data_IF_952725557097
#
_entry.id   IF_952725557097
#
_cell.length_a   1.000
_cell.length_b   1.000
_cell.length_c   1.000
_cell.angle_alpha   90.00
_cell.angle_beta   90.00
_cell.angle_gamma   90.00
#
_symmetry.space_group_name_H-M   'P 1'
#
loop_
_entity.id
_entity.type
_entity.pdbx_description
1 polymer ?
#
# COMPACT_ATOMS: atom_id res chain seq x y z
N UNK A 1 23.26 -0.61 -3.92
CA UNK A 1 22.45 0.36 -3.00
C UNK A 1 21.79 1.17 -3.94
N UNK A 2 20.44 1.36 -3.08
CA UNK A 2 19.16 2.33 -3.63
C UNK A 2 19.59 3.54 -2.61
N UNK A 3 20.06 4.48 -3.59
CA UNK A 3 20.16 5.54 -3.26
C UNK A 3 18.86 6.65 -3.27
N UNK A 4 18.56 7.26 -2.50
CA UNK A 4 17.48 8.49 -2.31
C UNK A 4 16.41 7.95 -2.16
N UNK A 5 16.09 6.53 -1.35
CA UNK A 5 14.51 6.33 -0.86
C UNK A 5 14.85 6.22 1.06
N UNK A 6 14.05 5.73 1.04
CA UNK A 6 13.61 5.57 2.80
C UNK A 6 12.73 4.89 2.82
N UNK A 7 12.34 4.25 4.38
CA UNK A 7 11.19 3.07 4.39
C UNK A 7 10.55 3.96 5.82
N UNK A 8 9.06 4.25 5.48
CA UNK A 8 8.59 4.70 7.10
C UNK A 8 7.73 3.18 7.09
N UNK A 9 7.85 2.72 8.55
CA UNK A 9 6.83 1.79 9.08
C UNK A 9 5.87 2.64 10.03
N UNK A 10 5.05 2.70 9.36
CA UNK A 10 3.49 3.53 10.21
C UNK A 10 2.58 2.21 10.93
N UNK A 11 2.62 2.44 12.23
CA UNK A 11 1.69 1.05 12.63
C UNK A 11 1.75 0.98 14.12
N UNK A 12 0.84 0.69 15.36
CA UNK A 12 1.59 -0.50 16.51
C UNK A 12 1.67 -1.69 16.29
N UNK A 13 2.36 -2.07 17.53
CA UNK A 13 2.69 -3.30 17.34
C UNK A 13 3.60 -3.55 18.68
N UNK A 14 3.51 -4.64 18.96
CA UNK A 14 4.32 -5.25 20.36
C UNK A 14 5.69 -4.92 20.18
N UNK A 15 5.94 -4.14 21.39
CA UNK A 15 7.18 -3.78 21.57
C UNK A 15 8.43 -4.24 21.52
N UNK A 16 8.77 -5.73 21.75
CA UNK A 16 9.42 -6.89 21.45
C UNK A 16 9.61 -7.04 19.64
N UNK A 17 8.68 -6.88 19.43
CA UNK A 17 8.75 -6.64 17.97
C UNK A 17 9.30 -5.59 17.03
N UNK A 18 8.64 -4.79 17.82
CA UNK A 18 9.20 -3.15 17.17
C UNK A 18 10.82 -3.43 16.89
N UNK A 19 10.98 -3.87 18.14
CA UNK A 19 12.75 -3.86 18.81
C UNK A 19 13.84 -4.52 17.97
N UNK A 20 12.63 -6.13 17.89
CA UNK A 20 13.83 -6.76 16.80
C UNK A 20 13.62 -6.26 15.54
N UNK A 21 12.58 -5.76 14.89
CA UNK A 21 12.71 -4.93 13.50
C UNK A 21 14.18 -3.91 13.88
N UNK A 22 13.89 -3.34 14.69
CA UNK A 22 15.24 -2.04 14.94
C UNK A 22 16.32 -2.87 15.04
N UNK A 23 16.33 -3.89 15.43
CA UNK A 23 18.21 -4.38 15.60
C UNK A 23 18.59 -5.05 14.35
N UNK A 24 17.42 -5.85 13.54
CA UNK A 24 17.54 -5.85 12.48
C UNK A 24 17.63 -5.07 11.27
N UNK A 25 17.46 -3.58 11.24
CA UNK A 25 18.17 -2.48 10.29
C UNK A 25 19.47 -2.26 10.84
N UNK A 26 19.80 -2.48 12.35
CA UNK A 26 20.93 -2.34 12.51
C UNK A 26 22.04 -3.22 11.91
N UNK A 27 21.67 -4.45 11.95
CA UNK A 27 22.43 -5.42 11.36
C UNK A 27 22.47 -5.55 10.17
N UNK A 28 21.56 -4.88 9.38
CA UNK A 28 21.48 -4.43 7.81
C UNK A 28 22.26 -3.34 7.54
N UNK A 29 22.90 -2.28 8.10
CA UNK A 29 23.71 -1.59 8.31
C UNK A 29 22.41 -0.10 7.22
N UNK A 30 20.86 -0.42 7.71
CA UNK A 30 20.27 0.69 6.97
C UNK A 30 18.92 1.10 8.03
N UNK A 31 20.23 1.33 9.58
CA UNK A 31 18.94 1.84 9.91
C UNK A 31 18.67 3.60 10.19
N UNK A 32 19.53 4.13 9.62
CA UNK A 32 19.65 5.60 9.22
C UNK A 32 18.62 6.40 7.78
N UNK A 33 17.65 4.77 7.01
CA UNK A 33 17.33 4.79 6.16
C UNK A 33 15.48 4.32 6.23
N UNK A 34 15.79 3.82 7.23
CA UNK A 34 13.85 3.11 7.51
C UNK A 34 13.68 4.16 9.51
N UNK A 35 12.38 4.26 9.03
CA UNK A 35 11.96 5.19 10.15
C UNK A 35 10.65 4.75 10.60
N UNK A 36 10.54 4.61 12.02
CA UNK A 36 9.14 3.93 12.79
C UNK A 36 8.39 4.97 13.05
N UNK A 37 7.41 5.09 12.78
CA UNK A 37 6.46 6.36 12.66
C UNK A 37 5.19 6.16 13.83
N UNK A 38 4.96 5.02 14.35
CA UNK A 38 4.23 4.26 15.20
C UNK A 38 2.69 4.16 14.94
N UNK A 39 2.23 4.35 15.46
CA UNK A 39 0.52 4.87 15.05
C UNK A 39 0.14 6.41 14.59
N UNK A 40 -0.17 5.89 13.38
CA UNK A 40 -0.60 7.06 12.62
C UNK A 40 -2.28 6.97 12.10
N UNK A 41 -2.79 8.56 12.33
CA UNK A 41 -3.72 8.63 12.27
C UNK A 41 -4.37 10.01 11.61
N UNK A 42 -5.61 10.17 11.46
CA UNK A 42 -6.07 11.63 10.99
C UNK A 42 -5.23 12.17 9.74
N UNK A 43 -5.18 13.21 9.55
CA UNK A 43 -4.30 14.02 8.73
C UNK A 43 -3.18 13.48 8.35
N UNK A 44 -2.87 13.41 9.39
CA UNK A 44 -1.03 12.98 9.19
C UNK A 44 -0.98 11.16 8.68
N UNK A 45 -2.06 10.62 8.93
CA UNK A 45 -2.18 9.23 7.78
C UNK A 45 -1.93 9.81 6.10
N UNK A 46 -3.00 10.88 5.79
CA UNK A 46 -2.98 11.43 4.39
C UNK A 46 -2.01 11.42 3.90
N UNK A 47 -0.93 12.85 4.83
CA UNK A 47 0.29 13.27 4.63
C UNK A 47 1.09 12.29 4.10
N UNK A 48 1.62 11.19 5.06
CA UNK A 48 2.38 10.16 4.75
C UNK A 48 2.23 8.88 3.47
N UNK A 49 0.61 8.62 3.38
CA UNK A 49 -0.13 8.41 1.49
C UNK A 49 0.81 9.75 0.35
N UNK A 50 0.60 10.74 0.72
CA UNK A 50 0.72 11.58 -0.68
C UNK A 50 2.27 11.72 -0.13
N UNK A 51 3.05 11.63 0.37
CA UNK A 51 4.50 11.93 0.54
C UNK A 51 4.82 10.59 -0.37
N UNK A 52 5.04 9.55 -0.27
CA UNK A 52 4.89 8.42 -0.61
C UNK A 52 5.19 8.03 -2.13
N UNK A 53 6.04 7.39 -2.68
CA UNK A 53 6.21 7.07 -3.60
C UNK A 53 5.65 5.72 -4.16
N UNK A 54 5.36 4.79 -2.98
CA UNK A 54 5.03 3.89 -2.92
C UNK A 54 4.09 3.41 -1.58
N UNK A 55 3.27 2.92 -1.46
CA UNK A 55 2.71 2.24 -0.23
C UNK A 55 3.04 0.60 -0.16
N UNK A 56 3.59 -0.13 0.82
CA UNK A 56 3.68 -1.62 0.37
C UNK A 56 2.92 -2.45 2.08
N UNK A 57 1.93 -3.39 1.90
CA UNK A 57 1.55 -4.35 2.72
C UNK A 57 1.95 -5.61 2.27
N UNK A 58 2.72 -5.90 2.90
CA UNK A 58 3.62 -7.63 2.95
C UNK A 58 2.67 -8.60 3.50
N UNK A 59 1.57 -8.71 3.61
CA UNK A 59 0.72 -9.55 4.88
C UNK A 59 0.51 -11.25 4.00
N UNK A 60 0.25 -11.82 5.05
CA UNK A 60 0.03 -13.32 4.98
C UNK A 60 -1.54 -13.34 4.21
N UNK A 61 -2.19 -12.95 5.47
CA UNK A 61 -3.40 -12.63 5.10
C UNK A 61 -4.18 -11.62 5.41
N UNK A 62 -5.04 -10.64 4.44
CA UNK A 62 -6.38 -9.58 5.40
C UNK A 62 -7.52 -9.67 4.85
N UNK A 63 -8.17 -9.09 5.25
CA UNK A 63 -9.92 -9.43 4.64
C UNK A 63 -10.24 -8.30 3.69
N UNK A 64 -9.94 -7.13 3.81
CA UNK A 64 -10.31 -6.33 2.88
C UNK A 64 -8.40 -5.49 2.49
N UNK A 65 -7.90 -4.75 3.56
CA UNK A 65 -6.85 -3.91 3.82
C UNK A 65 -7.11 -2.23 3.02
N UNK A 66 -7.83 -1.93 4.28
CA UNK A 66 -8.49 -0.51 3.81
C UNK A 66 -7.48 0.17 3.74
N UNK A 67 -6.28 0.64 4.20
CA UNK A 67 -4.89 1.30 3.97
C UNK A 67 -4.91 1.13 2.58
N UNK A 68 -4.83 0.04 1.30
CA UNK A 68 -4.71 -0.20 0.52
C UNK A 68 -5.43 0.75 -0.60
N UNK A 69 -6.78 0.70 0.11
CA UNK A 69 -7.41 2.10 -0.99
C UNK A 69 -7.35 3.25 -0.51
N UNK A 70 -6.81 3.55 1.09
CA UNK A 70 -6.41 4.89 1.20
C UNK A 70 -5.18 5.30 0.44
N UNK A 71 -4.22 4.57 0.21
CA UNK A 71 -3.04 4.78 -0.68
C UNK A 71 -3.66 4.49 -1.84
N UNK A 72 -4.22 4.40 -2.38
CA UNK A 72 -4.95 3.97 -4.02
C UNK A 72 -5.18 5.68 -3.99
N UNK A 73 -6.33 6.30 -3.35
CA UNK A 73 -7.23 7.03 -3.23
C UNK A 73 -6.46 8.56 -2.90
N UNK A 74 -4.99 8.03 -2.62
CA UNK A 74 -4.22 9.23 -2.00
C UNK A 74 -3.11 9.59 -3.46
N UNK A 75 -3.33 8.83 -4.45
CA UNK A 75 -2.40 8.42 -5.71
C UNK A 75 -0.82 7.77 -5.52
N UNK A 76 -0.83 7.38 -4.44
CA UNK A 76 0.56 6.37 -4.33
C UNK A 76 0.29 4.98 -4.88
N UNK A 77 1.10 4.11 -5.81
CA UNK A 77 0.94 2.98 -5.90
C UNK A 77 1.29 2.13 -5.01
N UNK A 78 0.40 0.81 -5.02
CA UNK A 78 0.70 -0.46 -4.06
C UNK A 78 1.22 -1.47 -4.35
N UNK A 79 2.03 -2.16 -3.22
CA UNK A 79 2.43 -3.64 -3.37
C UNK A 79 1.37 -4.14 -2.35
N UNK A 80 1.08 -5.32 -2.56
CA UNK A 80 0.69 -5.84 -1.84
C UNK A 80 0.80 -7.24 -2.11
N UNK A 81 0.10 -8.91 -1.03
CA UNK A 81 0.08 -10.08 -1.61
C UNK A 81 -1.42 -10.61 -1.79
N UNK A 82 -1.17 -11.77 -2.78
CA UNK A 82 -2.35 -12.51 -2.63
C UNK A 82 -3.05 -13.25 -1.66
N UNK A 83 -2.99 -12.70 -0.61
CA UNK A 83 -3.51 -12.74 0.74
C UNK A 83 -4.57 -11.60 1.08
N UNK A 84 -4.25 -10.89 -0.03
CA UNK A 84 -6.04 -9.48 -0.40
C UNK A 84 -6.69 -9.69 -1.56
N UNK A 85 -7.92 -8.97 -1.05
CA UNK A 85 -8.79 -9.22 -2.93
C UNK A 85 -8.09 -7.71 -3.70
N UNK A 86 -7.16 -7.81 -3.98
CA UNK A 86 -6.55 -6.64 -4.58
C UNK A 86 -5.87 -7.18 -5.94
N UNK A 87 -6.65 -7.87 -6.50
CA UNK A 87 -6.00 -8.65 -7.96
C UNK A 87 -6.11 -7.27 -9.28
N UNK A 88 -6.95 -6.81 -8.42
CA UNK A 88 -6.98 -5.72 -9.97
C UNK A 88 -5.88 -4.19 -9.71
N UNK A 89 -4.96 -4.22 -9.22
CA UNK A 89 -3.78 -3.79 -9.07
C UNK A 89 -2.98 -4.02 -10.32
N UNK A 90 -2.81 -5.15 -10.69
CA UNK A 90 -2.02 -5.38 -12.28
C UNK A 90 -3.22 -4.85 -12.67
N UNK A 91 -4.00 -5.16 -13.28
CA UNK A 91 -5.09 -5.05 -14.18
C UNK A 91 -5.47 -3.05 -14.60
N UNK A 92 -5.40 -2.88 -13.14
CA UNK A 92 -5.80 -1.44 -13.54
C UNK A 92 -4.34 -0.55 -13.63
N UNK A 93 -3.37 -1.15 -13.77
CA UNK A 93 -1.90 -1.09 -13.75
C UNK A 93 -1.78 0.43 -12.70
N UNK A 94 -1.78 -0.35 -11.08
CA UNK A 94 -1.76 0.96 -10.17
C UNK A 94 -1.43 0.35 -9.18
N UNK A 95 -0.28 -0.74 -9.10
CA UNK A 95 0.66 -1.50 -8.25
C UNK A 95 0.45 -3.11 -8.40
N UNK A 96 1.30 -3.43 -7.70
CA UNK A 96 1.90 -5.37 -7.52
C UNK A 96 0.90 -5.81 -6.50
N UNK A 97 0.55 -7.12 -7.13
CA UNK A 97 -0.41 -7.89 -6.60
C UNK A 97 0.46 -9.36 -6.45
N UNK A 98 1.17 -9.54 -5.52
CA UNK A 98 2.45 -10.60 -6.00
C UNK A 98 2.37 -11.56 -4.92
N UNK A 99 3.02 -13.16 -4.95
CA UNK A 99 2.46 -13.86 -4.33
C UNK A 99 3.63 -13.76 -2.47
N UNK A 100 2.69 -14.00 -1.50
CA UNK A 100 3.26 -13.93 -0.46
C UNK A 100 4.73 -14.73 0.08
N UNK A 101 5.73 -13.78 0.42
CA UNK A 101 7.01 -13.99 0.07
C UNK A 101 8.05 -12.68 0.44
N UNK A 102 9.27 -12.79 0.83
CA UNK A 102 10.19 -11.52 0.34
C UNK A 102 10.44 -11.45 -0.93
N UNK A 103 10.77 -12.89 -2.11
CA UNK A 103 11.04 -12.51 -3.42
C UNK A 103 10.36 -11.84 -3.88
N UNK A 104 8.95 -12.34 -3.86
CA UNK A 104 7.92 -11.75 -4.72
C UNK A 104 8.19 -10.54 -4.21
N UNK A 105 8.13 -9.96 -2.93
CA UNK A 105 8.13 -8.34 -2.72
C UNK A 105 9.10 -7.22 -3.53
N UNK A 106 10.58 -8.41 -3.29
CA UNK A 106 11.46 -7.55 -3.54
C UNK A 106 11.61 -7.36 -4.90
N UNK A 107 11.02 -8.47 -6.17
CA UNK A 107 10.81 -8.18 -7.15
C UNK A 107 9.76 -7.15 -7.62
N UNK A 108 8.79 -6.78 -6.67
CA UNK A 108 8.11 -5.93 -7.10
C UNK A 108 8.95 -4.33 -6.15
N UNK A 109 9.82 -4.62 -5.99
CA UNK A 109 10.22 -3.44 -5.52
C UNK A 109 11.10 -3.06 -6.91
N UNK A 110 12.14 -4.10 -7.33
CA UNK A 110 12.84 -3.51 -8.28
C UNK A 110 11.93 -2.98 -9.46
N UNK A 111 10.56 -3.69 -9.74
CA UNK A 111 10.54 -3.02 -11.15
C UNK A 111 9.74 -1.92 -10.94
N UNK A 112 9.42 -1.52 -9.54
CA UNK A 112 8.83 -0.06 -9.11
C UNK A 112 10.06 0.78 -9.27
N UNK A 113 11.32 0.20 -9.06
CA UNK A 113 12.91 1.05 -8.61
C UNK A 113 12.99 1.48 -10.51
N UNK A 114 12.57 0.51 -10.98
CA UNK A 114 12.71 0.50 -12.75
C UNK A 114 12.04 1.72 -13.55
N UNK A 115 10.87 2.05 -13.27
CA UNK A 115 10.27 3.18 -13.63
C UNK A 115 10.56 4.27 -13.63
N UNK A 116 9.67 4.94 -14.66
CA UNK A 116 10.23 6.82 -14.55
C UNK A 116 9.09 7.21 -13.38
N UNK A 117 9.16 8.87 -13.15
CA UNK A 117 8.79 9.47 -12.37
C UNK A 117 7.19 9.44 -12.94
N UNK A 118 6.85 9.97 -14.38
CA UNK A 118 5.89 9.85 -15.14
C UNK A 118 5.31 8.62 -15.05
N UNK A 119 5.18 7.04 -14.93
CA UNK A 119 4.95 6.14 -15.04
C UNK A 119 4.11 6.09 -13.89
N UNK A 120 4.99 6.28 -12.60
CA UNK A 120 4.62 6.03 -11.06
C UNK A 120 3.61 7.66 -11.17
N UNK A 121 2.85 8.33 -12.30
CA UNK A 121 2.07 9.46 -11.87
C UNK A 121 1.00 8.73 -12.25
N UNK A 122 1.42 8.33 -13.56
CA UNK A 122 0.34 7.60 -14.28
C UNK A 122 0.02 6.13 -12.99
N UNK A 123 0.39 5.27 -13.11
CA UNK A 123 -0.20 4.36 -11.76
C UNK A 123 -0.96 5.20 -10.68
N UNK A 124 -0.54 6.22 -9.83
CA UNK A 124 -1.24 6.93 -9.00
C UNK A 124 -2.16 7.26 -9.66
N UNK A 125 -2.69 7.94 -10.63
CA UNK A 125 -3.82 8.12 -11.26
C UNK A 125 -4.95 7.05 -11.42
N UNK A 126 -4.25 6.13 -12.09
CA UNK A 126 -4.84 4.77 -12.52
C UNK A 126 -5.59 4.48 -11.17
N UNK A 127 -4.39 4.30 -9.87
CA UNK A 127 -5.01 3.77 -8.27
C UNK A 127 -6.21 5.09 -7.81
N UNK A 128 -6.28 5.97 -8.02
CA UNK A 128 -7.12 6.74 -7.67
C UNK A 128 -8.81 6.91 -7.93
N UNK A 129 -8.60 6.25 -9.37
CA UNK A 129 -9.43 6.33 -10.59
C UNK A 129 -10.20 4.71 -10.34
N UNK A 130 -9.79 3.77 -9.54
CA UNK A 130 -10.03 2.53 -9.25
C UNK A 130 -11.02 2.88 -8.12
N UNK A 131 -10.60 3.07 -7.25
CA UNK A 131 -11.17 3.81 -5.66
C UNK A 131 -12.40 4.32 -6.31
N UNK A 132 -12.30 5.41 -6.89
CA UNK A 132 -13.51 6.08 -7.38
C UNK A 132 -14.75 5.61 -8.20
N UNK A 133 -14.52 4.52 -8.65
CA UNK A 133 -15.48 3.94 -9.86
C UNK A 133 -16.02 2.55 -8.52
N UNK A 134 -14.90 2.12 -7.71
CA UNK A 134 -15.67 0.98 -7.20
C UNK A 134 -15.59 0.81 -5.71
N UNK A 135 -14.69 2.20 -4.89
CA UNK A 135 -14.73 1.25 -3.48
C UNK A 135 -14.96 3.12 -2.77
N UNK A 136 -15.21 4.08 -3.20
CA UNK A 136 -16.13 5.42 -2.94
C UNK A 136 -17.40 4.92 -1.87
N UNK A 137 -17.39 5.68 -1.09
CA UNK A 137 -18.79 5.70 -0.34
C UNK A 137 -19.98 5.52 -0.90
N UNK A 138 -20.05 6.22 -1.95
CA UNK A 138 -21.04 7.01 -2.31
C UNK A 138 -21.06 5.36 -4.26
N UNK A 139 -20.32 5.10 -4.38
CA UNK A 139 -20.60 4.08 -5.02
C UNK A 139 -20.68 2.03 -4.08
N UNK A 140 -20.58 2.56 -3.43
CA UNK A 140 -20.82 1.50 -2.51
C UNK A 140 -22.62 1.66 -2.02
N UNK A 141 -22.82 2.76 -1.65
CA UNK A 141 -24.40 2.88 -1.19
C UNK A 141 -25.32 2.84 -2.14
N UNK A 142 -24.63 3.29 -3.60
CA UNK A 142 -26.00 2.79 -5.01
C UNK A 142 -25.44 1.22 -4.98
N UNK A 143 -24.49 0.65 -4.87
CA UNK A 143 -24.62 -1.25 -5.04
C UNK A 143 -25.78 -1.80 -4.02
N UNK A 144 -25.43 -1.19 -3.00
CA UNK A 144 -26.46 -1.40 -1.67
C UNK A 144 -27.78 -1.33 -1.97
N UNK A 145 -28.04 0.13 -2.03
CA UNK A 145 -29.76 0.09 -2.60
C UNK A 145 -29.77 -0.63 -3.99
N UNK A 146 -29.35 -1.03 -5.04
CA UNK A 146 -29.69 -1.10 -6.17
C UNK A 146 -29.85 -3.06 -6.01
N UNK A 147 -28.92 -3.87 -4.54
CA UNK A 147 -29.39 -5.08 -3.75
C UNK A 147 -30.36 -5.27 -3.29
N UNK A 148 -30.60 -4.11 -2.57
CA UNK A 148 -32.18 -4.21 -1.48
C UNK A 148 -33.20 -4.15 -2.91
N UNK A 149 -33.27 -3.04 -3.66
CA UNK A 149 -34.38 -3.72 -4.58
C UNK A 149 -34.64 -4.73 -5.58
N UNK A 150 -33.64 -5.09 -6.01
CA UNK A 150 -33.41 -6.85 -6.25
C UNK A 150 -34.01 -8.03 -5.63
N UNK A 151 -34.35 -7.43 -4.15
CA UNK A 151 -34.92 -8.41 -2.97
C UNK A 151 -36.59 -8.29 -2.94
N UNK A 152 -36.82 -6.78 -3.08
CA UNK A 152 -38.03 -6.34 -2.82
C UNK A 152 -38.81 -6.89 -4.30
#
# INVERSE_FOLDING_TARGET
>A
QVEGYVIRIAGEGDAIYIDELKQLTERLGISKLVFFEGGVYGNRKWELFRQADLFILPTHSENFGIVVAEALASGTPAVTTMGTPWSELESRRCGWWTKVGTEATVQALRNFLSLTENELEKMGRNGRKLVEEKYSARKVAEEFVEMYKSIL
#
